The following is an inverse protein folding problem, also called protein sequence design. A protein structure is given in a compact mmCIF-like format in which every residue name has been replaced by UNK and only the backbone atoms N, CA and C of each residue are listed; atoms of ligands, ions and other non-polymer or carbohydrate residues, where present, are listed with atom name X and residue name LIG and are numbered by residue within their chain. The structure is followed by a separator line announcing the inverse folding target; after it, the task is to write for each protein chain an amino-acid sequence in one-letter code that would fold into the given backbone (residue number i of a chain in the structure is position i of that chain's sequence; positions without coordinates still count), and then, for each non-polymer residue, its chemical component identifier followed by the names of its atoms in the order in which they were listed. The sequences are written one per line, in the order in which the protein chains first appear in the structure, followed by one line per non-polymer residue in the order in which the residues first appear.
data_IF_703915825288
#
_entry.id   IF_703915825288
#
_cell.length_a   1.000
_cell.length_b   1.000
_cell.length_c   1.000
_cell.angle_alpha   90.00
_cell.angle_beta   90.00
_cell.angle_gamma   90.00
#
_symmetry.space_group_name_H-M   'P 1'
#
loop_
_entity.id
_entity.type
_entity.pdbx_description
1 polymer ?
#
# COMPACT_ATOMS: atom_id res chain seq x y z
N UNK A 1 23.41 -16.91 -0.99
CA UNK A 1 22.67 -15.55 -1.37
C UNK A 1 21.18 -15.62 -0.82
N UNK A 2 20.73 -14.53 0.24
CA UNK A 2 19.69 -14.83 1.59
C UNK A 2 18.35 -14.31 0.55
N UNK A 3 17.35 -14.53 -0.05
CA UNK A 3 16.35 -13.66 -1.04
C UNK A 3 15.97 -12.80 0.86
N UNK A 4 16.60 -11.85 0.56
CA UNK A 4 15.91 -11.00 1.54
C UNK A 4 14.51 -10.74 1.41
N UNK A 5 13.66 -11.56 2.17
CA UNK A 5 11.86 -11.41 1.81
C UNK A 5 11.65 -10.08 2.93
N UNK A 6 11.97 -9.28 2.08
CA UNK A 6 11.09 -8.09 2.56
C UNK A 6 9.92 -8.41 2.37
N UNK A 7 9.27 -8.54 3.85
CA UNK A 7 7.89 -9.61 3.71
C UNK A 7 6.62 -8.22 4.21
N UNK A 8 7.13 -6.94 4.30
CA UNK A 8 6.41 -6.37 4.90
C UNK A 8 6.86 -4.72 3.64
N UNK A 9 6.36 -3.89 3.65
CA UNK A 9 6.00 -2.15 2.92
C UNK A 9 7.56 -1.69 3.82
N UNK A 10 7.95 -0.65 3.43
CA UNK A 10 8.82 0.31 4.43
C UNK A 10 7.82 1.03 5.08
N UNK A 11 7.95 1.26 6.63
CA UNK A 11 7.82 1.78 7.65
C UNK A 11 7.74 3.25 7.61
N UNK A 12 7.38 4.41 7.08
CA UNK A 12 7.62 6.11 7.26
C UNK A 12 7.14 6.50 7.96
N UNK A 13 7.53 7.38 8.98
CA UNK A 13 6.78 8.18 9.68
C UNK A 13 6.00 9.64 9.05
N UNK A 14 4.74 9.50 9.99
CA UNK A 14 3.74 10.37 8.39
C UNK A 14 3.89 11.57 10.06
N UNK A 15 3.39 12.64 8.95
CA UNK A 15 3.07 14.41 9.56
C UNK A 15 2.36 14.77 10.89
N UNK A 16 1.67 13.48 11.17
CA UNK A 16 1.32 13.56 12.50
C UNK A 16 1.74 12.28 13.55
N UNK A 17 2.61 12.22 13.30
CA UNK A 17 3.25 11.57 14.29
C UNK A 17 3.21 9.86 13.86
N UNK A 18 2.08 9.44 13.18
CA UNK A 18 2.01 7.62 13.20
C UNK A 18 2.65 7.02 11.84
N UNK A 19 2.58 5.89 11.81
CA UNK A 19 3.78 4.78 11.00
C UNK A 19 2.75 4.87 9.53
N UNK A 20 3.14 5.15 8.79
CA UNK A 20 2.17 4.89 6.91
C UNK A 20 3.50 3.78 6.30
N UNK A 21 3.22 3.52 4.95
CA UNK A 21 3.93 2.92 4.53
C UNK A 21 3.84 3.29 2.94
N UNK A 22 5.57 3.41 2.16
CA UNK A 22 5.56 4.17 0.86
C UNK A 22 4.46 3.62 -0.57
N UNK A 23 3.54 4.17 -0.80
CA UNK A 23 2.77 3.26 -2.42
C UNK A 23 3.53 4.03 -3.41
N UNK A 24 3.80 3.09 -3.88
CA UNK A 24 4.65 3.46 -5.52
C UNK A 24 3.88 3.20 -6.64
N UNK A 25 2.86 2.56 -6.92
CA UNK A 25 1.81 2.95 -7.71
C UNK A 25 0.40 2.51 -7.06
N UNK A 26 -0.66 2.37 -7.93
CA UNK A 26 -1.82 1.98 -7.63
C UNK A 26 -2.10 1.33 -9.44
N UNK A 27 -1.84 -0.08 -9.14
CA UNK A 27 -1.92 -1.10 -10.42
C UNK A 27 -3.61 -1.34 -11.10
N UNK A 28 -4.82 -1.19 -9.65
CA UNK A 28 -5.93 -1.42 -10.35
C UNK A 28 -6.81 -1.05 -9.16
N UNK A 29 -8.15 -1.35 -9.74
CA UNK A 29 -9.81 -1.04 -8.82
C UNK A 29 -10.28 -2.29 -8.59
N UNK A 30 -11.15 -2.32 -7.49
CA UNK A 30 -12.04 -3.50 -7.51
C UNK A 30 -12.96 -3.48 -6.42
N UNK A 31 -14.04 -3.86 -6.40
CA UNK A 31 -15.50 -3.98 -5.79
C UNK A 31 -15.36 -5.26 -5.04
N UNK A 32 -15.27 -5.72 -3.56
CA UNK A 32 -15.24 -7.40 -3.05
C UNK A 32 -16.36 -6.83 -1.78
N UNK A 33 -17.12 -8.22 -1.62
CA UNK A 33 -17.98 -7.08 -0.54
C UNK A 33 -18.58 -6.04 -0.25
N UNK A 34 -18.89 -5.72 -0.92
CA UNK A 34 -19.09 -3.99 -1.33
C UNK A 34 -18.05 -2.66 -0.54
N UNK A 35 -17.02 -3.55 -0.69
CA UNK A 35 -16.08 -2.23 0.05
C UNK A 35 -14.78 -2.11 -1.62
N UNK A 36 -14.87 -1.38 -1.75
CA UNK A 36 -13.92 -0.74 -2.90
C UNK A 36 -12.13 -0.84 -1.91
N UNK A 37 -11.46 -1.86 -3.58
CA UNK A 37 -10.19 -1.53 -2.60
C UNK A 37 -9.01 -1.54 -4.07
N UNK A 38 -7.94 -1.39 -3.73
CA UNK A 38 -6.92 -0.98 -4.76
C UNK A 38 -5.60 -2.25 -4.91
N UNK A 39 -5.79 -2.14 -5.81
CA UNK A 39 -4.31 -2.97 -6.20
C UNK A 39 -2.89 -1.89 -5.88
N UNK A 40 -2.10 -2.37 -4.63
CA UNK A 40 -1.27 -1.05 -4.54
C UNK A 40 0.16 -1.75 -4.38
N UNK A 41 1.21 -1.35 -5.48
CA UNK A 41 2.64 -1.49 -5.21
C UNK A 41 3.10 -0.51 -4.66
N UNK A 42 3.90 -1.73 -3.49
CA UNK A 42 4.96 -0.69 -2.84
C UNK A 42 6.02 -0.39 -3.11
N UNK A 43 6.55 0.57 -1.95
CA UNK A 43 8.24 0.64 -2.33
C UNK A 43 8.74 0.07 -2.09
N UNK A 44 9.71 -0.88 -2.27
CA UNK A 44 10.31 -2.66 -1.41
C UNK A 44 9.90 -3.41 -1.59
N UNK A 45 8.67 -3.73 -2.01
CA UNK A 45 8.24 -5.19 -1.77
C UNK A 45 8.12 -5.63 -3.64
N UNK A 46 8.52 -6.56 -3.49
CA UNK A 46 8.21 -7.59 -4.65
C UNK A 46 5.81 -7.30 -5.40
N UNK A 47 5.75 -7.75 -4.17
CA UNK A 47 4.36 -8.23 -4.52
C UNK A 47 3.65 -6.71 -4.21
N UNK A 48 2.13 -6.28 -4.96
CA UNK A 48 1.11 -5.47 -4.78
C UNK A 48 0.52 -6.37 -3.80
N UNK A 49 -0.59 -5.22 -3.05
CA UNK A 49 -1.56 -6.10 -2.45
C UNK A 49 -2.76 -5.58 -2.60
N UNK A 50 -3.69 -6.09 -2.31
CA UNK A 50 -5.22 -5.25 -2.37
C UNK A 50 -5.40 -5.04 -0.94
N UNK A 51 -5.49 -3.57 -0.85
CA UNK A 51 -5.87 -2.52 0.20
C UNK A 51 -7.27 -2.22 0.08
N UNK A 52 -7.77 -1.61 0.94
CA UNK A 52 -8.73 -1.25 1.05
C UNK A 52 -9.06 0.45 1.12
N UNK A 53 -10.05 1.20 0.45
CA UNK A 53 -9.83 2.32 0.24
C UNK A 53 -9.44 3.46 1.21
N UNK A 54 -10.19 2.92 2.83
CA UNK A 54 -9.55 3.95 3.91
C UNK A 54 -8.07 3.61 4.39
N UNK A 55 -7.70 2.63 4.03
CA UNK A 55 -6.05 2.90 4.30
C UNK A 55 -4.88 3.48 3.49
N UNK A 56 -5.60 3.97 2.14
CA UNK A 56 -5.06 4.88 1.50
C UNK A 56 -5.53 6.81 1.37
N UNK A 57 -5.88 6.58 2.69
CA UNK A 57 -6.25 8.39 2.92
C UNK A 57 -5.32 9.55 2.81
N UNK A 58 -4.41 9.13 2.20
CA UNK A 58 -3.12 10.12 2.12
C UNK A 58 -2.62 10.19 0.43
N UNK A 59 -3.16 9.24 -0.30
CA UNK A 59 -3.03 9.41 -1.97
C UNK A 59 -3.82 10.35 -2.23
N UNK A 60 -3.62 11.73 -3.23
CA UNK A 60 -4.80 12.52 -3.16
C UNK A 60 -5.57 12.37 -4.27
N UNK A 61 -5.44 11.05 -5.09
CA UNK A 61 -5.88 11.33 -5.95
C UNK A 61 -7.29 10.13 -6.65
N UNK A 62 -7.78 9.59 -5.24
CA UNK A 62 -8.71 8.63 -5.21
C UNK A 62 -9.86 8.56 -5.21
#
# INVERSE_FOLDING_TARGET
MEPTRLSKPSDVILADGSIGHLVKSLLGKRRRKRRTQFLVEWVGEEKPTWEPIENLGQVPEL
#
